data_IF_611891271003
#
_entry.id   IF_611891271003
#
_cell.length_a   1.000
_cell.length_b   1.000
_cell.length_c   1.000
_cell.angle_alpha   90.00
_cell.angle_beta   90.00
_cell.angle_gamma   90.00
#
_symmetry.space_group_name_H-M   'P 1'
#
loop_
_entity.id
_entity.type
_entity.pdbx_description
1 polymer ?
#
# COMPACT_ATOMS: atom_id res chain seq x y z
N UNK A 1 1.63 -12.21 -5.46
CA UNK A 1 0.36 -12.54 -5.50
C UNK A 1 1.07 -13.45 -6.91
N UNK A 2 1.36 -12.45 -7.88
CA UNK A 2 1.57 -12.99 -9.35
C UNK A 2 2.20 -14.44 -9.58
N UNK A 3 3.36 -14.68 -9.01
CA UNK A 3 4.07 -15.60 -9.03
C UNK A 3 4.18 -16.69 -7.37
N UNK A 4 3.45 -16.60 -6.97
CA UNK A 4 3.36 -17.55 -5.63
C UNK A 4 2.01 -17.79 -5.66
N UNK A 5 1.10 -17.24 -4.98
CA UNK A 5 -0.34 -17.76 -4.84
C UNK A 5 -1.22 -17.89 -6.72
N UNK A 6 -1.13 -16.84 -7.42
CA UNK A 6 -1.84 -17.52 -8.67
C UNK A 6 -1.54 -18.94 -9.20
N UNK A 7 -0.05 -19.27 -9.64
CA UNK A 7 0.36 -20.70 -9.92
C UNK A 7 -0.09 -21.65 -8.92
N UNK A 8 -0.49 -21.60 -8.03
CA UNK A 8 -0.65 -22.34 -6.94
C UNK A 8 -2.60 -22.48 -7.01
N UNK A 9 -2.83 -21.06 -7.33
CA UNK A 9 -4.35 -21.34 -7.28
C UNK A 9 -4.82 -22.12 -8.34
N UNK A 10 -4.17 -21.81 -9.50
CA UNK A 10 -4.25 -22.75 -10.93
C UNK A 10 -3.84 -24.31 -10.90
N UNK A 11 -2.98 -24.39 -10.38
CA UNK A 11 -2.66 -25.86 -10.15
C UNK A 11 -4.05 -26.62 -9.36
N UNK A 12 -4.12 -25.73 -8.58
CA UNK A 12 -5.46 -26.77 -7.49
C UNK A 12 -6.68 -26.94 -7.73
N UNK A 13 -6.77 -25.76 -8.72
CA UNK A 13 -8.54 -25.12 -8.87
C UNK A 13 -8.71 -24.75 -10.45
N UNK A 14 -9.70 -25.43 -11.34
CA UNK A 14 -10.07 -25.37 -12.73
C UNK A 14 -11.15 -24.16 -12.61
N UNK A 15 -10.25 -23.04 -12.53
CA UNK A 15 -10.89 -21.49 -12.34
C UNK A 15 -10.30 -20.35 -13.27
N UNK A 16 -10.71 -19.58 -13.54
CA UNK A 16 -10.39 -17.81 -14.54
C UNK A 16 -10.24 -17.14 -13.46
N UNK A 17 -10.24 -17.45 -11.99
CA UNK A 17 -10.15 -16.47 -10.67
C UNK A 17 -8.26 -16.14 -10.43
N UNK A 18 -8.23 -14.73 -10.50
CA UNK A 18 -7.23 -14.44 -10.42
C UNK A 18 -6.95 -13.34 -8.94
N UNK A 19 -6.17 -14.13 -8.11
CA UNK A 19 -6.20 -13.10 -6.63
C UNK A 19 -5.16 -11.67 -7.17
N UNK A 20 -5.52 -10.72 -6.45
CA UNK A 20 -5.05 -9.00 -6.67
C UNK A 20 -4.99 -8.41 -5.74
N UNK A 21 -4.08 -8.02 -5.33
CA UNK A 21 -3.51 -7.28 -3.60
C UNK A 21 -2.97 -5.76 -4.33
N UNK A 22 -3.59 -5.11 -3.73
CA UNK A 22 -3.24 -3.38 -3.34
C UNK A 22 -2.42 -3.16 -2.10
N UNK A 23 -1.53 -2.64 -1.97
CA UNK A 23 -0.98 -2.09 -0.92
C UNK A 23 -0.96 -0.65 -0.74
N UNK A 24 -1.33 0.10 0.73
CA UNK A 24 -1.11 1.28 0.85
C UNK A 24 -0.24 1.70 1.77
N UNK A 25 0.33 2.86 1.68
CA UNK A 25 1.46 3.24 2.59
C UNK A 25 1.25 4.86 3.11
N UNK A 26 1.02 4.83 4.27
CA UNK A 26 1.24 6.58 4.34
C UNK A 26 1.56 6.37 6.24
N UNK A 27 1.98 7.89 6.23
CA UNK A 27 3.02 8.17 7.64
C UNK A 27 2.49 9.45 8.31
N UNK A 28 1.99 9.57 9.20
CA UNK A 28 1.60 10.71 10.32
C UNK A 28 2.21 10.30 11.62
N UNK A 29 2.21 11.14 12.88
CA UNK A 29 1.76 10.89 13.51
C UNK A 29 0.41 10.72 14.55
N UNK A 30 0.80 9.56 15.07
CA UNK A 30 -0.49 8.77 15.28
C UNK A 30 -0.83 8.20 16.94
N UNK A 31 -2.43 8.37 17.25
CA UNK A 31 -1.93 7.43 18.67
C UNK A 31 -2.14 6.08 18.84
N UNK A 32 -1.66 5.52 19.75
CA UNK A 32 -1.64 4.15 20.09
C UNK A 32 -2.62 4.22 21.84
N UNK A 33 -3.65 3.58 21.31
CA UNK A 33 -4.71 3.14 22.63
C UNK A 33 -4.98 2.09 23.18
N UNK A 34 -4.93 1.59 24.24
CA UNK A 34 -5.00 -0.05 24.83
C UNK A 34 -6.72 0.23 24.59
N UNK A 35 -7.97 -0.84 24.19
CA UNK A 35 -8.98 -0.68 23.63
C UNK A 35 -9.41 -2.28 24.54
N UNK A 36 -10.51 -2.49 25.07
CA UNK A 36 -11.17 -3.84 25.14
C UNK A 36 -11.48 -3.75 26.35
N UNK A 37 -12.08 -4.75 26.99
CA UNK A 37 -12.94 -5.08 28.25
C UNK A 37 -11.48 -5.46 29.19
N UNK A 38 -12.15 -5.66 30.51
CA UNK A 38 -11.26 -5.94 31.68
C UNK A 38 -11.27 -7.60 31.00
N UNK A 39 -9.96 -7.69 30.62
CA UNK A 39 -8.91 -9.45 30.27
C UNK A 39 -9.14 -9.73 28.89
N UNK A 40 -9.52 -8.63 27.96
CA UNK A 40 -8.89 -8.58 26.23
C UNK A 40 -8.39 -7.29 26.13
N UNK A 41 -7.60 -6.47 25.96
CA UNK A 41 -6.80 -5.67 26.14
C UNK A 41 -6.12 -5.50 23.60
N UNK A 42 -6.78 -4.90 22.84
CA UNK A 42 -6.53 -4.57 21.73
C UNK A 42 -5.58 -3.31 21.74
N UNK A 43 -4.61 -2.93 20.82
CA UNK A 43 -4.13 -1.89 20.77
C UNK A 43 -4.77 -1.46 19.41
N UNK A 44 -5.15 -0.33 19.38
CA UNK A 44 -5.81 0.34 18.23
C UNK A 44 -5.02 1.61 18.15
N UNK A 45 -4.52 2.31 16.67
CA UNK A 45 -3.86 2.84 16.16
C UNK A 45 -4.50 3.92 15.30
N UNK A 46 -4.90 5.42 16.14
CA UNK A 46 -5.98 6.12 15.72
C UNK A 46 -4.81 7.50 15.13
N UNK A 47 -5.25 7.74 13.92
CA UNK A 47 -4.62 9.00 13.56
C UNK A 47 -4.77 8.87 11.36
N UNK A 48 -4.43 9.87 10.60
CA UNK A 48 -4.64 10.09 9.49
C UNK A 48 -3.78 8.71 8.65
N UNK A 49 -2.73 8.56 9.02
CA UNK A 49 -1.99 7.50 8.47
C UNK A 49 -2.90 6.11 8.65
N UNK A 50 -3.39 5.95 9.74
CA UNK A 50 -4.29 4.79 9.51
C UNK A 50 -5.56 4.52 7.97
N UNK A 51 -6.25 6.01 8.44
CA UNK A 51 -7.14 5.70 7.74
C UNK A 51 -6.63 6.22 6.34
N UNK A 52 -5.92 6.81 5.70
CA UNK A 52 -5.17 7.07 4.42
C UNK A 52 -4.48 5.56 3.80
N UNK A 53 -3.62 4.98 4.85
CA UNK A 53 -3.24 3.74 4.06
C UNK A 53 -4.55 2.54 3.86
N UNK A 54 -5.24 3.00 4.65
CA UNK A 54 -6.43 1.41 4.70
C UNK A 54 -6.94 2.22 3.44
N UNK A 55 -7.53 3.16 3.21
CA UNK A 55 -8.25 3.74 1.73
C UNK A 55 -7.57 3.77 0.26
N UNK A 56 -6.27 3.93 0.41
CA UNK A 56 -4.99 3.65 -0.49
C UNK A 56 -5.66 2.12 -1.18
N UNK A 57 -5.66 0.99 0.02
CA UNK A 57 -5.81 -0.42 -0.60
C UNK A 57 -7.05 -0.47 -1.31
N UNK A 58 -8.05 0.13 -1.73
CA UNK A 58 -9.10 0.66 -2.60
C UNK A 58 -9.10 0.75 -3.73
N UNK A 59 -7.67 1.72 -4.24
CA UNK A 59 -7.16 1.77 -5.66
C UNK A 59 -6.96 0.44 -6.23
N UNK A 60 -6.71 0.92 -7.73
CA UNK A 60 -6.44 0.26 -8.66
C UNK A 60 -4.87 -1.10 -8.58
N UNK A 61 -5.52 -2.59 -8.76
CA UNK A 61 -4.60 -3.29 -8.13
C UNK A 61 -3.80 -3.60 -9.92
N UNK A 62 -3.76 -3.01 -10.49
CA UNK A 62 -2.90 -2.59 -11.69
C UNK A 62 -1.46 -1.88 -11.48
N UNK A 63 -1.38 -1.40 -10.63
CA UNK A 63 -0.45 -0.38 -10.06
C UNK A 63 -0.54 -0.66 -7.84
N UNK A 64 0.24 -2.15 -7.45
CA UNK A 64 -0.44 -2.22 -6.39
C UNK A 64 0.18 -1.82 -5.71
N UNK A 65 1.00 -1.05 -5.64
CA UNK A 65 2.01 -0.38 -4.77
C UNK A 65 1.32 1.49 -4.54
N UNK A 66 0.90 1.95 -3.56
CA UNK A 66 0.47 3.17 -3.68
C UNK A 66 0.69 4.10 -2.24
N UNK A 67 1.32 5.03 -2.68
CA UNK A 67 2.03 5.59 -1.14
C UNK A 67 1.15 7.23 -1.17
N UNK A 68 1.54 8.23 -0.06
CA UNK A 68 1.00 9.62 -0.42
C UNK A 68 2.39 9.69 -0.53
N UNK A 69 2.05 11.44 -0.69
CA UNK A 69 3.36 12.21 -1.16
C UNK A 69 4.55 12.38 0.58
N UNK A 70 3.62 12.32 1.23
CA UNK A 70 4.38 11.77 3.01
C UNK A 70 4.91 11.09 2.63
N UNK A 71 4.72 9.64 2.58
CA UNK A 71 5.48 8.70 2.40
C UNK A 71 6.88 8.76 1.27
N UNK A 72 6.63 9.21 0.14
CA UNK A 72 7.47 9.78 -1.01
C UNK A 72 8.26 10.33 -0.30
N UNK A 73 8.37 11.61 0.02
CA UNK A 73 8.96 12.60 0.68
C UNK A 73 10.21 12.21 1.66
N UNK A 74 10.15 11.21 1.83
CA UNK A 74 10.88 10.01 3.39
C UNK A 74 11.71 9.21 2.78
N UNK A 75 11.69 8.86 1.45
CA UNK A 75 11.96 8.09 0.56
C UNK A 75 13.36 8.40 0.61
N UNK A 76 14.42 7.59 0.47
CA UNK A 76 16.03 7.89 0.01
C UNK A 76 15.73 7.76 -1.36
N UNK A 77 17.12 8.67 -1.81
CA UNK A 77 16.54 8.60 -3.76
C UNK A 77 16.86 6.98 -4.43
N UNK A 78 17.24 6.35 -3.57
CA UNK A 78 17.47 4.84 -4.33
C UNK A 78 16.06 4.23 -4.33
N UNK A 79 14.87 4.73 -3.95
CA UNK A 79 13.53 4.28 -3.48
C UNK A 79 12.82 5.19 -4.60
N UNK A 80 13.26 6.36 -4.80
CA UNK A 80 12.63 7.32 -6.10
C UNK A 80 13.16 7.36 -7.70
N UNK A 81 14.33 6.80 -8.06
CA UNK A 81 14.83 6.14 -9.17
C UNK A 81 15.56 5.04 -9.00
N UNK A 82 15.44 4.10 -10.24
CA UNK A 82 16.71 3.15 -10.68
C UNK A 82 17.15 3.05 -11.70
N UNK A 83 18.22 3.16 -12.11
CA UNK A 83 18.84 3.22 -13.40
C UNK A 83 18.75 4.27 -14.18
N UNK A 84 18.09 5.52 -13.72
CA UNK A 84 17.76 7.06 -14.43
C UNK A 84 16.26 6.86 -14.87
N UNK A 85 16.01 5.84 -14.35
CA UNK A 85 13.84 5.66 -14.45
C UNK A 85 13.63 6.07 -13.10
N UNK A 86 12.23 7.06 -12.94
CA UNK A 86 11.29 6.92 -11.86
C UNK A 86 10.78 6.03 -11.73
N UNK A 87 10.72 5.62 -9.93
CA UNK A 87 9.86 4.18 -9.74
C UNK A 87 8.31 4.34 -9.34
N UNK A 88 8.33 5.66 -9.48
CA UNK A 88 6.97 6.26 -8.87
C UNK A 88 6.21 6.99 -10.21
N UNK A 89 4.62 7.10 -9.85
CA UNK A 89 4.38 8.02 -10.93
C UNK A 89 3.07 8.52 -9.98
N UNK A 90 3.00 10.12 -10.70
CA UNK A 90 2.01 10.75 -9.72
C UNK A 90 1.15 10.83 -9.77
N UNK A 91 -0.40 10.84 -9.36
CA UNK A 91 -1.89 10.90 -9.15
C UNK A 91 -2.43 12.29 -8.17
N UNK A 92 -3.30 12.53 -8.66
CA UNK A 92 -3.98 13.16 -7.89
C UNK A 92 -5.29 12.17 -6.97
N UNK A 93 -5.75 11.89 -6.00
CA UNK A 93 -6.76 11.48 -5.27
C UNK A 93 -8.25 12.43 -5.20
N UNK A 94 -8.61 12.11 -6.36
CA UNK A 94 -9.97 12.64 -6.74
C UNK A 94 -11.11 12.93 -5.30
N UNK A 95 -11.19 11.52 -4.80
CA UNK A 95 -12.05 11.16 -3.94
C UNK A 95 -11.26 11.75 -2.55
N UNK A 96 -10.29 12.44 -2.72
CA UNK A 96 -9.30 12.83 -1.16
C UNK A 96 -9.22 14.00 -1.30
N UNK A 97 -9.98 15.61 -1.85
CA UNK A 97 -9.36 16.79 -2.04
C UNK A 97 -8.36 16.66 -2.91
N UNK A 98 -8.26 16.30 -4.28
CA UNK A 98 -6.71 16.00 -5.09
C UNK A 98 -5.48 16.01 -3.95
N UNK A 99 -5.88 15.10 -2.91
CA UNK A 99 -4.47 14.57 -1.89
C UNK A 99 -3.31 14.25 -3.28
N UNK A 100 -1.95 14.33 -3.16
CA UNK A 100 -0.90 14.02 -3.84
C UNK A 100 -0.52 12.62 -3.47
N UNK A 101 -0.81 11.57 -4.18
CA UNK A 101 -0.13 10.21 -4.16
C UNK A 101 0.00 9.41 -5.15
N UNK A 102 1.20 8.60 -5.33
CA UNK A 102 1.99 8.06 -5.97
C UNK A 102 1.29 6.55 -6.12
N UNK A 103 1.83 5.68 -7.44
CA UNK A 103 2.00 4.45 -7.75
C UNK A 103 2.97 4.04 -8.49
N UNK A 104 3.51 2.36 -8.02
CA UNK A 104 4.55 1.60 -8.49
C UNK A 104 4.31 0.36 -9.11
N UNK A 105 4.59 0.02 -10.25
CA UNK A 105 4.75 -1.56 -10.86
C UNK A 105 5.67 -2.00 -9.96
N UNK A 106 7.24 -1.23 -9.85
CA UNK A 106 8.50 -2.28 -9.55
C UNK A 106 7.94 -2.85 -8.24
N UNK A 107 8.59 -4.31 -8.98
CA UNK A 107 9.07 -5.25 -7.89
C UNK A 107 10.60 -5.13 -7.47
N UNK A 108 11.22 -4.33 -6.05
CA UNK A 108 12.43 -4.11 -6.06
C UNK A 108 13.15 -5.26 -5.32
N UNK A 109 13.71 -5.12 -5.75
CA UNK A 109 14.71 -6.92 -5.21
C UNK A 109 14.78 -6.14 -3.81
N UNK A 110 14.93 -7.15 -2.78
CA UNK A 110 15.75 -6.87 -1.39
C UNK A 110 16.81 -7.35 -1.31
N UNK A 111 17.45 -6.37 -1.38
CA UNK A 111 19.36 -6.91 -1.11
C UNK A 111 19.37 -8.17 -0.50
#
# INVERSE_FOLDING_TARGET
MKYIINPAIKAKYNTNFIARHTVGIDVSDLHAVRTGVRGDNDLVWVGRAANYAAKLTTLSSETPTWITKAVHDRLSQKWKSSDGKLIWKDWSWTNMDKHPIRSSTWELAIP
#
